data_IF_569608684799
#
_entry.id   IF_569608684799
#
_cell.length_a   1.000
_cell.length_b   1.000
_cell.length_c   1.000
_cell.angle_alpha   90.00
_cell.angle_beta   90.00
_cell.angle_gamma   90.00
#
_symmetry.space_group_name_H-M   'P 1'
#
loop_
_entity.id
_entity.type
_entity.pdbx_description
1 polymer ?
#
# COMPACT_ATOMS: atom_id res chain seq x y z
N UNK A 1 13.21 9.12 -1.80
CA UNK A 1 12.24 9.93 -1.81
C UNK A 1 10.95 9.59 -2.53
N UNK A 2 11.62 9.10 -4.51
CA UNK A 2 10.92 8.77 -4.93
C UNK A 2 10.09 7.13 -4.52
N UNK A 3 10.29 6.64 -3.67
CA UNK A 3 10.23 5.54 -3.15
C UNK A 3 9.01 5.55 -2.11
N UNK A 4 9.13 6.62 -1.58
CA UNK A 4 7.51 7.00 -0.88
C UNK A 4 6.26 7.28 -1.74
N UNK A 5 6.70 8.42 -2.77
CA UNK A 5 5.58 8.11 -3.69
C UNK A 5 5.47 7.18 -4.57
N UNK A 6 6.05 6.30 -4.55
CA UNK A 6 5.49 4.96 -5.45
C UNK A 6 4.95 3.76 -4.13
N UNK A 7 5.25 4.16 -3.08
CA UNK A 7 4.23 3.15 -1.79
C UNK A 7 3.02 3.95 -1.49
N UNK A 8 3.05 5.66 -1.68
CA UNK A 8 1.84 6.41 -1.13
C UNK A 8 0.76 6.23 -2.56
N UNK A 9 1.35 5.60 -3.71
CA UNK A 9 0.52 5.54 -5.08
C UNK A 9 -0.49 4.37 -4.88
N UNK A 10 0.58 3.42 -4.70
CA UNK A 10 0.51 1.79 -4.28
C UNK A 10 -0.38 1.71 -3.47
N UNK A 11 -0.33 2.39 -2.17
CA UNK A 11 -1.57 2.05 -1.39
C UNK A 11 -2.58 2.58 -1.76
N UNK A 12 -3.17 3.96 -2.20
CA UNK A 12 -4.11 4.32 -2.90
C UNK A 12 -4.82 3.36 -4.26
N UNK A 13 -3.90 2.81 -5.09
CA UNK A 13 -4.47 1.91 -5.72
C UNK A 13 -4.68 0.69 -5.28
N UNK A 14 -3.83 -0.27 -4.13
CA UNK A 14 -4.89 -1.17 -3.62
C UNK A 14 -6.06 -0.78 -2.91
N UNK A 15 -6.38 0.25 -2.18
CA UNK A 15 -7.22 0.57 -1.18
C UNK A 15 -8.64 0.44 -2.46
N UNK A 16 -8.19 0.96 -3.30
CA UNK A 16 -9.13 1.01 -4.68
C UNK A 16 -9.39 -0.32 -5.41
N UNK A 17 -8.47 -0.92 -5.61
CA UNK A 17 -8.46 -2.43 -6.20
C UNK A 17 -9.50 -3.12 -5.22
N UNK A 18 -9.11 -3.17 -3.61
CA UNK A 18 -10.32 -4.10 -2.99
C UNK A 18 -11.38 -3.57 -2.63
N UNK A 19 -11.74 -2.58 -3.70
CA UNK A 19 -12.89 -2.14 -3.87
C UNK A 19 -13.48 -1.07 -2.61
N UNK A 20 -12.68 -0.54 -1.86
CA UNK A 20 -12.70 0.39 -0.76
C UNK A 20 -12.64 1.89 -1.27
N UNK A 21 -12.98 3.06 -0.07
CA UNK A 21 -12.52 4.25 -0.59
C UNK A 21 -11.67 4.64 0.71
N UNK A 22 -10.80 5.32 0.14
CA UNK A 22 -9.95 5.96 1.50
C UNK A 22 -10.54 6.33 2.83
N UNK A 23 -11.78 6.87 2.68
CA UNK A 23 -12.01 6.94 3.59
C UNK A 23 -12.60 6.11 4.62
N UNK A 24 -13.59 5.22 3.91
CA UNK A 24 -13.84 3.78 4.29
C UNK A 24 -12.85 2.81 5.44
N UNK A 25 -11.46 3.09 4.43
CA UNK A 25 -10.50 2.30 4.50
C UNK A 25 -9.86 2.46 6.09
N UNK A 26 -9.71 3.97 6.09
CA UNK A 26 -9.39 4.46 7.55
C UNK A 26 -9.99 4.29 8.41
N UNK A 27 -11.56 4.33 8.11
CA UNK A 27 -12.44 4.14 9.44
C UNK A 27 -12.49 2.77 9.65
N UNK A 28 -12.23 1.58 9.02
CA UNK A 28 -12.08 0.67 9.43
C UNK A 28 -10.59 -0.02 10.39
N UNK A 29 -9.94 1.09 9.74
CA UNK A 29 -8.13 0.76 10.52
C UNK A 29 -8.65 1.48 11.98
N UNK A 30 -9.07 2.94 11.83
CA UNK A 30 -9.61 2.81 13.74
C UNK A 30 -10.31 1.92 14.11
N UNK A 31 -11.12 1.69 13.98
CA UNK A 31 -12.71 0.39 14.98
C UNK A 31 -11.69 -1.02 14.96
N UNK A 32 -10.74 -1.18 13.86
CA UNK A 32 -9.74 -2.07 14.29
C UNK A 32 -8.34 -2.39 15.32
N UNK A 33 -7.75 -1.07 15.59
CA UNK A 33 -6.68 -0.50 15.70
C UNK A 33 -7.03 0.20 17.28
N UNK A 34 -7.96 0.98 17.44
CA UNK A 34 -8.35 1.99 18.29
C UNK A 34 -9.73 1.89 19.08
N UNK A 35 -9.83 2.51 20.50
CA UNK A 35 -11.47 2.63 20.68
C UNK A 35 -11.70 4.24 20.13
N UNK A 36 -11.57 4.38 19.23
CA UNK A 36 -11.82 5.98 18.84
C UNK A 36 -13.18 5.88 18.79
N UNK A 37 -13.88 7.27 19.25
CA UNK A 37 -15.22 7.85 18.89
C UNK A 37 -14.89 8.37 17.35
N UNK A 38 -16.54 8.55 17.03
CA UNK A 38 -16.61 8.97 15.60
C UNK A 38 -15.92 10.70 15.15
N UNK A 39 -15.70 11.56 15.93
CA UNK A 39 -14.70 12.39 15.44
C UNK A 39 -13.86 12.24 15.88
N UNK A 40 -12.72 11.65 16.40
CA UNK A 40 -11.63 11.04 16.63
C UNK A 40 -10.94 10.16 15.73
N UNK A 41 -11.97 9.19 14.94
CA UNK A 41 -12.23 8.72 13.48
C UNK A 41 -12.11 10.05 12.44
N UNK A 42 -13.01 11.10 12.28
CA UNK A 42 -12.74 12.24 10.84
C UNK A 42 -11.60 12.79 11.60
N UNK A 43 -10.80 13.13 12.19
CA UNK A 43 -9.67 13.69 13.01
C UNK A 43 -8.32 12.52 12.45
N UNK A 44 -8.13 11.74 12.49
CA UNK A 44 -7.66 10.26 12.33
C UNK A 44 -7.84 10.67 10.56
N UNK A 45 -9.51 10.36 9.97
CA UNK A 45 -8.87 10.52 8.34
C UNK A 45 -7.89 11.55 7.70
N UNK A 46 -7.97 13.01 8.17
CA UNK A 46 -7.59 13.89 8.28
C UNK A 46 -6.06 14.21 7.92
N UNK A 47 -5.67 13.35 9.32
CA UNK A 47 -4.15 13.22 9.54
C UNK A 47 -3.90 12.05 8.27
N UNK A 48 -4.57 11.03 7.70
CA UNK A 48 -4.24 9.99 6.75
C UNK A 48 -4.30 10.24 5.57
N UNK A 49 -4.79 11.48 5.17
CA UNK A 49 -4.76 11.81 3.82
C UNK A 49 -3.59 12.99 3.57
N UNK A 50 -3.58 13.28 4.82
CA UNK A 50 -1.75 13.93 5.12
C UNK A 50 -0.38 12.98 4.48
N UNK A 51 -0.68 11.95 5.60
CA UNK A 51 0.16 11.23 5.28
C UNK A 51 0.42 10.39 4.10
N UNK A 52 -0.22 10.34 3.64
CA UNK A 52 -0.38 9.63 2.49
C UNK A 52 -0.13 10.28 0.61
N UNK A 53 -0.01 11.68 1.23
CA UNK A 53 0.14 12.92 0.07
C UNK A 53 0.77 13.59 0.24
N UNK A 54 1.96 13.45 1.82
CA UNK A 54 3.03 14.45 1.66
C UNK A 54 4.75 13.61 1.56
N UNK A 55 5.40 13.80 1.09
CA UNK A 55 6.99 13.51 0.78
C UNK A 55 7.54 13.13 1.85
N UNK A 56 7.27 14.15 2.59
CA UNK A 56 7.88 13.94 3.70
C UNK A 56 7.36 12.79 4.89
N UNK A 57 6.35 11.89 4.67
CA UNK A 57 5.78 11.34 5.46
C UNK A 57 7.06 9.97 5.34
N UNK A 58 7.00 9.56 6.75
CA UNK A 58 7.79 8.09 7.13
C UNK A 58 7.41 7.25 6.63
N UNK A 59 8.65 6.34 5.98
CA UNK A 59 7.97 5.11 5.19
C UNK A 59 7.32 4.07 6.55
N UNK A 60 8.08 4.21 7.52
CA UNK A 60 7.06 3.32 8.60
C UNK A 60 5.69 2.97 8.69
N UNK A 61 5.34 4.76 8.47
CA UNK A 61 4.04 5.01 8.94
C UNK A 61 3.24 4.40 7.30
N UNK A 62 3.60 4.62 5.79
CA UNK A 62 2.83 3.88 5.11
C UNK A 62 2.78 2.05 5.43
N UNK A 63 4.15 1.98 6.12
CA UNK A 63 4.20 0.15 5.97
C UNK A 63 2.77 -0.58 6.88
N UNK A 64 2.58 0.46 8.44
CA UNK A 64 1.48 0.15 8.75
C UNK A 64 0.38 -0.15 8.55
N UNK A 65 -0.44 0.87 7.54
CA UNK A 65 -1.30 1.04 6.55
C UNK A 65 -1.20 -0.74 5.34
N UNK A 66 -0.19 -1.04 4.81
CA UNK A 66 -0.22 -1.91 4.17
C UNK A 66 -0.40 -3.15 4.74
N UNK A 67 0.32 -2.80 6.35
CA UNK A 67 0.08 -4.38 7.28
C UNK A 67 -1.69 -4.71 7.31
N UNK A 68 -1.94 -3.81 7.67
CA UNK A 68 -3.32 -3.17 7.80
C UNK A 68 -4.31 -4.06 6.67
N UNK A 69 -4.04 -3.55 5.10
CA UNK A 69 -4.41 -3.26 4.43
C UNK A 69 -4.29 -4.84 4.15
N UNK A 70 -3.25 -6.15 4.25
CA UNK A 70 -2.84 -7.37 3.68
C UNK A 70 -3.86 -8.38 4.84
N UNK A 71 -4.32 -7.69 5.81
CA UNK A 71 -4.71 -8.66 6.97
C UNK A 71 -6.40 -8.67 6.45
N UNK A 72 -6.70 -7.61 5.83
CA UNK A 72 -8.17 -7.31 5.44
C UNK A 72 -8.83 -8.61 4.36
N UNK A 73 -9.50 -9.10 4.52
CA UNK A 73 -10.56 -10.19 4.17
C UNK A 73 -10.82 -9.90 2.63
N UNK A 74 -11.36 -8.78 2.08
CA UNK A 74 -11.18 -7.78 0.77
C UNK A 74 -9.75 -8.06 0.05
N UNK A 75 -8.46 -7.50 0.86
CA UNK A 75 -7.28 -8.02 -0.21
C UNK A 75 -6.95 -9.66 -0.28
N UNK A 76 -7.29 -10.57 0.82
CA UNK A 76 -7.31 -12.20 0.23
C UNK A 76 -8.36 -12.48 -0.47
N UNK A 77 -9.24 -11.96 -0.62
CA UNK A 77 -10.56 -12.24 -1.73
C UNK A 77 -9.82 -11.56 -3.45
N UNK A 78 -9.01 -10.84 -3.67
CA UNK A 78 -8.57 -10.10 -4.84
C UNK A 78 -7.40 -11.37 -5.23
N UNK A 79 -7.10 -12.04 -4.22
CA UNK A 79 -6.31 -13.45 -4.74
C UNK A 79 -4.48 -12.83 -5.06
N UNK A 80 -4.12 -11.47 -5.14
CA UNK A 80 -2.98 -10.81 -5.51
C UNK A 80 -2.39 -11.39 -4.60
N UNK A 81 -1.07 -12.56 -4.83
CA UNK A 81 -0.06 -12.80 -3.85
C UNK A 81 0.71 -11.11 -3.78
N UNK A 82 0.95 -11.02 -2.49
CA UNK A 82 1.61 -9.82 -2.17
C UNK A 82 3.15 -10.15 -2.99
N UNK A 83 3.47 -8.87 -3.86
CA UNK A 83 4.68 -8.75 -4.07
C UNK A 83 5.66 -8.40 -3.59
N UNK A 84 6.39 -9.08 -2.43
CA UNK A 84 7.55 -8.80 -2.16
C UNK A 84 8.70 -8.59 -2.84
N UNK A 85 9.45 -7.05 -3.26
CA UNK A 85 10.92 -7.45 -3.69
C UNK A 85 12.15 -7.58 -2.44
N UNK A 86 12.56 -8.54 -2.36
CA UNK A 86 13.99 -8.79 -1.52
C UNK A 86 15.20 -8.14 -2.41
N UNK A 87 15.72 -6.92 -1.99
CA UNK A 87 16.74 -6.71 -2.51
C UNK A 87 17.96 -7.77 -1.65
N UNK A 88 18.36 -8.59 -2.59
CA UNK A 88 19.27 -9.40 -2.42
C UNK A 88 21.11 -8.54 -2.90
N UNK A 89 21.24 -7.73 -2.62
CA UNK A 89 22.63 -7.46 -3.31
C UNK A 89 23.65 -8.86 -2.85
N UNK A 90 23.89 -9.48 -2.26
CA UNK A 90 24.50 -10.02 -2.53
C UNK A 90 24.28 -11.26 -2.78
N UNK A 91 23.22 -11.76 -3.81
CA UNK A 91 23.04 -12.87 -4.94
C UNK A 91 23.06 -12.48 -6.26
N UNK A 92 22.46 -11.19 -6.38
CA UNK A 92 21.80 -10.84 -7.99
C UNK A 92 22.51 -9.17 -8.29
N UNK A 93 22.96 -9.40 -9.86
CA UNK A 93 23.78 -8.16 -10.17
C UNK A 93 22.88 -7.35 -10.40
N UNK A 94 23.31 -6.18 -11.00
CA UNK A 94 22.41 -4.98 -11.12
C UNK A 94 21.31 -5.55 -12.25
N UNK A 95 22.20 -5.84 -13.86
CA UNK A 95 21.45 -6.09 -14.37
C UNK A 95 20.52 -7.30 -14.36
N UNK A 96 20.40 -8.11 -13.64
CA UNK A 96 19.79 -9.29 -13.01
C UNK A 96 18.12 -8.29 -12.50
N UNK A 97 18.64 -7.20 -11.48
CA UNK A 97 17.68 -6.20 -10.64
C UNK A 97 16.73 -5.24 -11.42
N UNK A 98 17.45 -5.28 -12.79
CA UNK A 98 16.62 -4.74 -14.18
C UNK A 98 15.80 -4.91 -14.51
N UNK A 99 16.26 -6.15 -15.34
CA UNK A 99 15.32 -7.26 -15.92
C UNK A 99 14.29 -7.82 -15.05
N UNK A 100 14.46 -8.17 -13.72
CA UNK A 100 13.38 -8.59 -12.83
C UNK A 100 12.28 -7.15 -12.38
N UNK A 101 12.89 -6.07 -12.60
CA UNK A 101 12.09 -4.93 -12.74
C UNK A 101 10.90 -4.57 -13.95
N UNK A 102 11.54 -4.85 -15.14
CA UNK A 102 11.03 -4.92 -16.60
C UNK A 102 9.69 -5.84 -16.40
N UNK A 103 10.66 -7.45 -16.00
CA UNK A 103 9.41 -7.97 -15.58
C UNK A 103 7.78 -8.23 -15.11
N UNK A 104 8.40 -7.55 -13.71
CA UNK A 104 7.31 -7.36 -12.62
C UNK A 104 6.67 -5.99 -13.41
N UNK A 105 6.88 -5.18 -14.25
CA UNK A 105 6.00 -4.45 -14.66
C UNK A 105 4.60 -4.66 -15.81
N UNK A 106 5.63 -5.63 -16.41
CA UNK A 106 4.81 -6.33 -18.03
C UNK A 106 4.13 -7.40 -17.54
N UNK A 107 4.28 -8.03 -16.38
CA UNK A 107 3.40 -8.91 -15.35
C UNK A 107 2.03 -7.79 -14.85
N UNK A 108 2.15 -6.75 -14.01
CA UNK A 108 1.61 -5.75 -13.84
C UNK A 108 0.58 -5.02 -14.71
N UNK A 109 1.29 -4.83 -15.83
CA UNK A 109 0.33 -3.89 -17.05
C UNK A 109 -1.06 -5.35 -17.39
N UNK A 110 -0.68 -6.52 -17.72
CA UNK A 110 -1.07 -7.84 -17.91
C UNK A 110 -2.29 -8.23 -17.59
N UNK A 111 -2.17 -7.72 -15.95
CA UNK A 111 -3.16 -7.68 -14.95
C UNK A 111 -3.94 -7.19 -14.85
N UNK A 112 -3.74 -5.41 -15.11
CA UNK A 112 -4.52 -4.67 -15.34
C UNK A 112 -5.54 -4.59 -16.60
N UNK A 113 -5.15 -5.14 -17.30
CA UNK A 113 -6.14 -5.06 -18.65
C UNK A 113 -7.09 -6.32 -18.95
N UNK A 114 -7.22 -6.74 -17.33
CA UNK A 114 -8.33 -8.10 -17.72
C UNK A 114 -9.31 -7.50 -16.78
#
# INVERSE_FOLDING_TARGET
MKDILEKQKELKDWITKIGMTQKYFIEQYCIDNFNFTEEEIRQYHEKFKKEISRKTTKIEVLDKYFEFLYSLDEFKKVGYVKPFYIKRDDLFDDDFNKKMKEISKEITMRLLDK
#
